data_IF_922262106804
#
_entry.id   IF_922262106804
#
_cell.length_a   1.000
_cell.length_b   1.000
_cell.length_c   1.000
_cell.angle_alpha   90.00
_cell.angle_beta   90.00
_cell.angle_gamma   90.00
#
_symmetry.space_group_name_H-M   'P 1'
#
loop_
_entity.id
_entity.type
_entity.pdbx_description
1 polymer ?
#
# COMPACT_ATOMS: atom_id res chain seq x y z
N UNK A 1 -7.27 9.20 1.20
CA UNK A 1 -7.62 9.69 2.23
C UNK A 1 -7.21 11.35 3.50
N UNK A 2 -7.37 12.21 3.54
CA UNK A 2 -7.04 13.36 3.66
C UNK A 2 -6.80 13.62 5.27
N UNK A 3 -5.34 13.99 5.13
CA UNK A 3 -4.21 14.34 5.82
C UNK A 3 -4.27 15.35 7.06
N UNK A 4 -5.54 15.04 7.90
CA UNK A 4 -5.51 16.26 8.96
C UNK A 4 -4.83 15.69 10.40
N UNK A 5 -4.68 16.73 11.02
CA UNK A 5 -3.80 16.54 12.34
C UNK A 5 -3.95 15.08 12.92
N UNK A 6 -5.29 14.43 13.36
CA UNK A 6 -5.25 12.96 13.82
C UNK A 6 -5.10 11.84 12.94
N UNK A 7 -5.01 12.14 11.51
CA UNK A 7 -4.56 10.95 10.33
C UNK A 7 -2.53 11.03 10.78
N UNK A 8 -2.11 12.28 10.70
CA UNK A 8 -0.96 12.49 10.93
C UNK A 8 -0.20 12.17 11.70
N UNK A 9 -0.65 11.83 13.38
CA UNK A 9 -0.57 11.71 14.34
C UNK A 9 -0.63 9.90 14.51
N UNK A 10 -1.76 9.74 13.97
CA UNK A 10 -1.70 7.86 13.70
C UNK A 10 -0.64 7.62 12.96
N UNK A 11 -0.29 8.31 12.04
CA UNK A 11 0.69 8.05 10.70
C UNK A 11 2.59 8.24 11.79
N UNK A 12 2.52 9.35 12.63
CA UNK A 12 3.41 9.31 13.10
C UNK A 12 3.49 7.78 13.98
N UNK A 13 2.74 6.84 14.62
CA UNK A 13 2.99 5.77 14.76
C UNK A 13 3.48 5.02 14.29
N UNK A 14 3.35 4.75 12.96
CA UNK A 14 3.76 3.82 12.96
C UNK A 14 4.78 3.80 11.96
N UNK A 15 5.69 4.99 12.03
CA UNK A 15 7.32 5.28 11.64
C UNK A 15 8.12 3.52 12.32
N UNK A 16 8.19 2.72 13.70
CA UNK A 16 8.55 2.07 13.86
C UNK A 16 8.65 0.76 12.67
N UNK A 17 7.45 0.71 12.01
CA UNK A 17 7.14 0.01 10.88
C UNK A 17 7.70 0.20 9.66
N UNK A 18 7.99 1.64 9.25
CA UNK A 18 8.95 1.92 7.99
C UNK A 18 9.82 2.94 8.13
N UNK A 19 10.57 3.19 9.33
CA UNK A 19 11.39 3.61 9.68
C UNK A 19 12.23 5.25 8.84
N UNK A 20 12.85 4.79 7.48
CA UNK A 20 13.40 5.20 6.53
C UNK A 20 11.83 6.19 5.28
N UNK A 21 10.98 5.44 5.34
CA UNK A 21 9.97 5.82 4.06
C UNK A 21 9.25 6.93 5.18
N UNK A 22 8.49 6.36 6.80
CA UNK A 22 7.52 6.89 7.17
C UNK A 22 7.78 8.61 7.39
N UNK A 23 9.01 8.46 8.44
CA UNK A 23 9.72 9.73 8.58
C UNK A 23 9.93 10.38 7.59
N UNK A 24 10.35 10.51 6.50
CA UNK A 24 10.69 11.24 5.46
C UNK A 24 9.39 11.86 4.64
N UNK A 25 8.26 10.76 4.66
CA UNK A 25 7.44 11.17 4.05
C UNK A 25 6.33 12.28 4.81
N UNK A 26 6.33 12.20 6.23
CA UNK A 26 5.54 12.85 6.90
C UNK A 26 6.21 14.19 7.40
N UNK A 27 7.80 14.48 6.83
CA UNK A 27 8.16 15.62 6.75
C UNK A 27 8.34 16.24 5.59
N UNK A 28 7.77 15.70 4.25
CA UNK A 28 7.43 16.33 3.23
C UNK A 28 5.76 16.42 3.59
N UNK A 29 4.73 16.27 4.28
CA UNK A 29 3.50 16.48 4.65
C UNK A 29 4.02 17.64 5.42
N UNK A 30 4.55 17.97 6.46
CA UNK A 30 4.87 18.98 7.55
C UNK A 30 5.11 20.64 6.53
N UNK A 31 5.93 20.05 5.76
CA UNK A 31 6.72 21.01 4.93
C UNK A 31 5.63 21.47 3.71
N UNK A 32 4.66 20.56 3.41
CA UNK A 32 4.00 21.10 2.20
C UNK A 32 2.77 22.24 2.99
N UNK A 33 2.15 21.75 4.08
CA UNK A 33 1.33 22.61 5.03
C UNK A 33 1.75 23.80 5.30
N UNK A 34 2.99 23.71 5.16
CA UNK A 34 3.68 25.17 5.53
C UNK A 34 3.59 26.23 3.91
N UNK A 35 4.16 25.64 2.97
CA UNK A 35 3.67 25.85 1.78
C UNK A 35 2.51 26.58 1.13
N UNK A 36 1.97 25.49 1.05
CA UNK A 36 0.08 25.44 0.65
C UNK A 36 -0.15 25.65 1.49
N UNK A 37 -0.91 26.65 2.15
CA UNK A 37 -2.05 26.41 3.70
C UNK A 37 -3.29 26.20 3.39
N UNK A 38 -3.47 26.73 1.72
CA UNK A 38 -4.83 26.22 1.76
C UNK A 38 -5.29 25.00 0.56
N UNK A 39 -3.83 24.10 0.45
CA UNK A 39 -4.12 23.09 0.00
C UNK A 39 -4.59 21.54 0.67
N UNK A 40 -5.46 21.18 -0.04
CA UNK A 40 -6.17 20.03 0.29
C UNK A 40 -4.75 18.75 0.26
N UNK A 41 -3.83 18.34 1.30
CA UNK A 41 -3.14 17.18 1.64
C UNK A 41 -3.76 16.19 1.33
N UNK A 42 -3.59 14.69 0.38
CA UNK A 42 -4.13 13.06 0.20
C UNK A 42 -3.11 12.42 0.90
N UNK A 43 -3.45 11.40 1.58
CA UNK A 43 -2.24 10.22 1.79
C UNK A 43 -2.60 9.12 0.45
N UNK A 44 -1.92 8.81 0.14
CA UNK A 44 -1.72 7.69 -0.96
C UNK A 44 -0.95 6.41 -0.59
N UNK A 45 -1.60 5.34 -0.34
CA UNK A 45 -0.97 4.13 0.55
C UNK A 45 -1.07 3.30 -0.73
N UNK A 46 0.57 2.77 -0.25
CA UNK A 46 0.98 1.16 -1.25
C UNK A 46 0.52 0.12 0.02
N UNK A 47 0.11 0.11 0.84
CA UNK A 47 -0.11 -1.07 1.66
C UNK A 47 -2.04 -1.31 0.98
N UNK A 48 -2.91 -0.14 0.72
CA UNK A 48 -4.14 -0.29 0.10
C UNK A 48 -4.66 -1.04 -0.38
N UNK A 49 -3.54 -1.34 -1.67
CA UNK A 49 -4.19 -2.72 -3.24
C UNK A 49 -4.25 -3.81 -2.53
N UNK A 50 -3.73 -3.94 -1.41
CA UNK A 50 -3.31 -5.49 -0.97
C UNK A 50 -4.36 -5.64 0.33
N UNK A 51 -5.06 -4.66 1.30
CA UNK A 51 -5.45 -4.65 2.36
C UNK A 51 -6.88 -5.83 2.54
N UNK A 52 -7.25 -6.40 1.39
CA UNK A 52 -8.25 -6.99 0.74
C UNK A 52 -8.17 -8.66 0.60
N UNK A 53 -6.66 -8.71 1.07
CA UNK A 53 -6.16 -10.28 0.81
C UNK A 53 -6.73 -10.79 1.15
N UNK A 54 -6.80 -12.08 1.09
CA UNK A 54 -7.70 -13.33 2.92
C UNK A 54 -6.46 -13.38 3.75
N UNK A 55 -7.16 -13.23 5.12
CA UNK A 55 -6.36 -13.65 6.29
C UNK A 55 -4.99 -14.13 6.21
N UNK A 56 -5.38 -15.21 5.65
CA UNK A 56 -4.31 -16.67 5.47
C UNK A 56 -3.17 -16.01 4.59
N UNK A 57 -3.19 -15.15 3.82
CA UNK A 57 -2.15 -14.84 2.88
C UNK A 57 -1.77 -13.16 3.51
N UNK A 58 -2.31 -13.06 4.64
CA UNK A 58 -1.59 -11.92 5.52
C UNK A 58 -0.57 -12.37 6.94
N UNK A 59 -0.87 -13.36 7.73
CA UNK A 59 -1.08 -14.18 8.69
C UNK A 59 0.63 -15.22 8.58
N UNK A 60 1.48 -14.81 9.40
CA UNK A 60 2.82 -15.40 9.52
C UNK A 60 2.87 -17.06 10.14
N UNK A 61 3.61 -17.87 9.76
CA UNK A 61 3.84 -19.14 11.17
C UNK A 61 4.49 -18.89 12.35
N UNK A 62 4.22 -17.52 12.70
CA UNK A 62 4.39 -17.09 13.84
C UNK A 62 2.89 -17.29 15.26
N UNK A 63 4.04 -16.93 16.61
CA UNK A 63 2.84 -16.94 17.71
C UNK A 63 1.90 -15.89 17.57
N UNK A 64 0.54 -16.40 18.02
CA UNK A 64 -0.33 -15.15 17.29
C UNK A 64 -0.35 -13.96 18.44
N UNK A 65 0.19 -13.85 19.41
CA UNK A 65 0.48 -13.07 20.03
C UNK A 65 1.04 -11.54 18.82
N UNK A 66 1.96 -11.80 18.23
CA UNK A 66 2.41 -10.98 17.47
C UNK A 66 1.64 -10.86 16.02
N UNK A 67 0.76 -11.48 16.23
CA UNK A 67 -0.55 -11.21 14.50
C UNK A 67 -1.44 -10.03 15.50
N UNK A 68 -1.85 -10.53 16.65
CA UNK A 68 -2.42 -9.22 17.70
C UNK A 68 -1.93 -8.39 17.72
N UNK A 69 -0.58 -7.85 18.39
CA UNK A 69 0.11 -6.75 17.95
C UNK A 69 0.64 -6.01 16.92
N UNK A 70 -0.32 -6.73 15.46
CA UNK A 70 0.19 -5.94 14.08
C UNK A 70 0.84 -6.25 13.32
N UNK A 71 1.82 -7.69 13.85
CA UNK A 71 2.42 -8.18 12.50
C UNK A 71 2.15 -9.21 11.70
N UNK A 72 2.10 -8.56 10.16
CA UNK A 72 1.46 -9.28 9.06
C UNK A 72 1.99 -8.66 8.05
N UNK A 73 1.62 -9.48 6.76
CA UNK A 73 2.20 -9.39 5.51
C UNK A 73 0.89 -8.18 5.16
N UNK A 74 1.26 -6.90 5.18
CA UNK A 74 0.78 -5.45 4.58
C UNK A 74 0.91 -5.78 2.83
N UNK A 75 1.99 -5.86 2.38
CA UNK A 75 2.04 -5.89 0.94
C UNK A 75 2.39 -3.72 0.61
N UNK A 76 3.32 -4.00 -0.43
CA UNK A 76 3.48 -2.61 -1.06
C UNK A 76 3.97 -2.47 -2.64
N UNK A 77 3.95 -1.49 -3.06
CA UNK A 77 4.05 -1.18 -4.20
C UNK A 77 2.75 -1.24 -4.83
N UNK A 78 1.60 -0.80 -4.31
CA UNK A 78 0.04 -1.09 -4.22
C UNK A 78 -0.37 -0.06 -5.55
N UNK A 79 0.09 0.96 -5.58
CA UNK A 79 -0.25 2.34 -6.10
C UNK A 79 -0.09 1.85 -7.85
N UNK A 80 1.43 1.27 -7.93
CA UNK A 80 1.97 0.26 -9.14
C UNK A 80 0.75 -0.51 -9.62
N UNK A 81 0.82 -1.69 -8.55
CA UNK A 81 -0.45 -3.15 -8.98
C UNK A 81 -1.66 -2.39 -9.56
N UNK A 82 -2.47 -1.50 -8.33
CA UNK A 82 -3.73 -0.83 -8.80
C UNK A 82 -3.85 -0.07 -10.45
N UNK A 83 -2.62 0.76 -10.64
CA UNK A 83 -2.31 1.06 -12.14
C UNK A 83 -2.28 0.48 -13.17
N UNK A 84 -1.81 -0.86 -12.83
CA UNK A 84 -1.83 -2.14 -13.95
C UNK A 84 -3.00 -2.80 -14.02
N UNK A 85 -3.73 -2.87 -12.71
CA UNK A 85 -5.19 -3.39 -12.72
C UNK A 85 -6.02 -2.62 -13.55
N UNK A 86 -5.65 -1.40 -13.69
CA UNK A 86 -6.87 -0.58 -14.27
C UNK A 86 -6.69 -0.76 -15.68
N UNK A 87 -5.35 -0.91 -16.18
CA UNK A 87 -4.90 -0.73 -17.46
C UNK A 87 -5.04 -2.13 -18.26
N UNK A 88 -5.08 -3.02 -17.38
CA UNK A 88 -5.08 -4.97 -18.28
C UNK A 88 -6.12 -4.77 -19.08
N UNK A 89 -7.56 -4.75 -18.85
CA UNK A 89 -8.46 -4.75 -19.86
C UNK A 89 -8.28 -3.87 -21.03
N UNK A 90 -7.80 -2.55 -20.89
CA UNK A 90 -7.72 -1.90 -22.26
C UNK A 90 -6.79 -2.09 -23.41
N UNK A 91 -5.74 -2.27 -22.44
CA UNK A 91 -4.49 -3.31 -23.35
C UNK A 91 -4.76 -4.38 -24.06
N UNK A 92 -5.44 -5.46 -23.34
CA UNK A 92 -4.92 -6.93 -23.69
C UNK A 92 -6.27 -7.57 -23.74
N UNK A 93 -8.08 -6.67 -23.53
CA UNK A 93 -9.21 -6.95 -24.09
C UNK A 93 -9.62 -8.18 -22.62
N UNK A 94 -10.75 -7.99 -22.40
CA UNK A 94 -11.67 -7.95 -20.82
C UNK A 94 -11.29 -8.71 -20.37
N UNK A 95 -11.07 -9.98 -20.66
CA UNK A 95 -10.17 -11.11 -20.00
C UNK A 95 -9.30 -10.88 -19.15
N UNK A 96 -8.45 -10.06 -19.83
CA UNK A 96 -6.67 -9.56 -19.46
C UNK A 96 -6.70 -9.70 -17.53
N UNK A 97 -7.87 -9.68 -16.74
CA UNK A 97 -7.67 -9.24 -15.42
C UNK A 97 -8.08 -10.65 -14.65
N UNK A 98 -8.43 -11.73 -15.35
CA UNK A 98 -8.93 -12.80 -14.66
C UNK A 98 -7.69 -13.42 -13.44
N UNK A 99 -6.72 -13.64 -13.92
CA UNK A 99 -5.53 -14.53 -13.27
C UNK A 99 -4.40 -14.17 -14.10
N UNK A 100 -3.63 -13.40 -12.72
CA UNK A 100 -2.12 -12.19 -13.58
C UNK A 100 -1.20 -12.43 -12.33
N UNK A 101 -0.05 -12.41 -12.86
CA UNK A 101 1.10 -12.28 -11.74
C UNK A 101 2.01 -10.91 -11.90
N UNK A 102 1.86 -10.13 -11.33
CA UNK A 102 2.49 -8.61 -11.84
C UNK A 102 3.67 -8.29 -11.09
N UNK A 103 5.04 -8.51 -11.99
CA UNK A 103 6.05 -8.20 -10.78
C UNK A 103 7.06 -6.66 -11.33
N UNK A 104 6.76 -5.88 -10.11
CA UNK A 104 6.94 -4.70 -9.86
C UNK A 104 8.99 -4.83 -9.21
N UNK A 105 9.21 -4.55 -10.97
CA UNK A 105 11.34 -5.02 -10.61
C UNK A 105 11.59 -3.15 -10.51
N UNK A 106 12.52 -2.80 -9.77
CA UNK A 106 12.52 -1.74 -9.46
C UNK A 106 13.96 -1.29 -8.24
N UNK A 107 14.09 -0.47 -8.40
CA UNK A 107 15.15 -0.34 -6.59
C UNK A 107 14.70 -1.14 -5.53
N UNK A 108 13.14 -1.36 -5.23
CA UNK A 108 12.42 -2.25 -4.39
C UNK A 108 12.15 -3.16 -5.24
N UNK A 109 11.91 -4.71 -5.17
CA UNK A 109 11.18 -5.80 -6.07
C UNK A 109 10.09 -6.04 -5.27
N UNK A 110 8.90 -6.64 -6.19
CA UNK A 110 7.51 -7.33 -5.37
C UNK A 110 7.00 -8.28 -6.71
N UNK A 111 6.70 -8.91 -6.48
CA UNK A 111 5.61 -9.84 -7.53
C UNK A 111 4.15 -10.12 -6.22
N UNK A 112 2.96 -9.78 -7.50
CA UNK A 112 1.74 -9.63 -6.69
C UNK A 112 1.05 -10.35 -7.61
N UNK A 113 0.17 -11.68 -7.11
CA UNK A 113 -1.10 -12.37 -7.42
C UNK A 113 -2.23 -11.63 -7.61
N UNK A 114 -2.59 -11.47 -8.59
CA UNK A 114 -4.02 -10.88 -8.60
C UNK A 114 -5.36 -11.49 -9.36
N UNK A 115 -6.31 -11.56 -8.69
CA UNK A 115 -7.75 -12.16 -9.44
C UNK A 115 -8.70 -11.05 -9.66
N UNK A 116 -9.47 -11.13 -10.40
CA UNK A 116 -10.68 -10.18 -11.07
C UNK A 116 -9.95 -8.85 -10.98
N UNK A 117 -8.51 -8.33 -11.17
CA UNK A 117 -7.78 -7.24 -10.98
C UNK A 117 -7.58 -6.75 -8.97
N UNK A 118 -8.16 -7.82 -8.58
CA UNK A 118 -7.86 -7.78 -7.02
C UNK A 118 -6.57 -8.24 -6.42
N UNK A 119 -5.48 -7.83 -5.38
CA UNK A 119 -4.22 -8.35 -4.91
C UNK A 119 -5.03 -9.78 -3.83
N UNK A 120 -3.92 -10.71 -4.23
CA UNK A 120 -4.35 -12.13 -3.89
C UNK A 120 -3.36 -12.88 -2.70
N UNK A 121 -2.44 -12.42 -2.85
CA UNK A 121 -0.54 -12.67 -2.66
C UNK A 121 0.23 -11.74 -3.14
N UNK A 122 1.07 -10.94 -2.28
CA UNK A 122 2.15 -10.40 -2.31
C UNK A 122 3.03 -10.25 -1.55
#
# INVERSE_FOLDING_TARGET
MVLDEPVVERLRGLIPLAPLHQRENLQVVDLARNLFPEAAQVGCFDTAFHAARPSIAKSYGLPRALTDAGVQSYGFHGLSYAYISSELGKRYGPEAGGGVIVAHLGSGASLCAMRGGKSVAT
#
